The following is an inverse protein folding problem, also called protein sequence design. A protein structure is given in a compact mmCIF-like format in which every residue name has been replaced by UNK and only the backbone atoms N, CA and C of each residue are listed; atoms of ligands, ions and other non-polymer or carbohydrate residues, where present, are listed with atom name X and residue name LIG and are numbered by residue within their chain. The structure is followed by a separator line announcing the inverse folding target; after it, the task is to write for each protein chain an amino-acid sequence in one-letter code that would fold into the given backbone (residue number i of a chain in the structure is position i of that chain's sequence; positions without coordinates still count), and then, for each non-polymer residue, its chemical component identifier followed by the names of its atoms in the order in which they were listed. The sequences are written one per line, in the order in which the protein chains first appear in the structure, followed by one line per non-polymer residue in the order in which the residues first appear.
data_IF_850215262255
#
_entry.id   IF_850215262255
#
_cell.length_a   1.000
_cell.length_b   1.000
_cell.length_c   1.000
_cell.angle_alpha   90.00
_cell.angle_beta   90.00
_cell.angle_gamma   90.00
#
_symmetry.space_group_name_H-M   'P 1'
#
loop_
_entity.id
_entity.type
_entity.pdbx_description
1 polymer ?
#
# COMPACT_ATOMS: atom_id res chain seq x y z
N UNK A 1 -22.01 -6.92 -59.95
CA UNK A 1 -23.02 -7.47 -59.14
C UNK A 1 -22.48 -7.40 -57.80
N UNK A 2 -23.27 -6.11 -56.50
CA UNK A 2 -23.90 -5.90 -56.03
C UNK A 2 -24.39 -7.17 -55.35
N UNK A 3 -24.68 -7.27 -54.49
CA UNK A 3 -25.75 -7.75 -53.20
C UNK A 3 -24.75 -7.72 -52.34
N UNK A 4 -25.31 -7.29 -51.11
CA UNK A 4 -26.95 -7.00 -50.59
C UNK A 4 -27.34 -7.79 -49.63
N UNK A 5 -27.08 -7.53 -48.23
CA UNK A 5 -27.28 -7.99 -47.12
C UNK A 5 -28.66 -7.25 -46.61
N UNK A 6 -29.20 -8.15 -46.62
CA UNK A 6 -30.51 -8.13 -46.37
C UNK A 6 -30.89 -7.27 -45.49
N UNK A 7 -32.23 -5.96 -45.19
CA UNK A 7 -32.85 -5.33 -43.86
C UNK A 7 -33.56 -6.23 -43.40
N UNK A 8 -33.39 -7.40 -43.37
CA UNK A 8 -34.63 -8.23 -42.84
C UNK A 8 -34.18 -8.89 -41.39
N UNK A 9 -32.56 -9.36 -41.54
CA UNK A 9 -31.57 -9.98 -39.87
C UNK A 9 -31.87 -8.91 -38.98
N UNK A 10 -31.57 -7.37 -39.15
CA UNK A 10 -32.46 -6.44 -38.37
C UNK A 10 -33.14 -6.31 -37.76
N UNK A 11 -34.40 -6.81 -38.00
CA UNK A 11 -35.70 -6.14 -37.30
C UNK A 11 -35.66 -7.45 -36.32
N UNK A 12 -35.38 -8.71 -36.47
CA UNK A 12 -36.00 -9.77 -35.49
C UNK A 12 -35.40 -9.33 -33.66
N UNK A 13 -34.17 -9.19 -33.99
CA UNK A 13 -33.26 -8.69 -32.58
C UNK A 13 -34.72 -7.80 -31.60
N UNK A 14 -35.02 -6.84 -32.65
CA UNK A 14 -35.86 -5.59 -31.38
C UNK A 14 -37.10 -6.62 -31.34
N UNK A 15 -37.63 -7.14 -31.26
CA UNK A 15 -38.97 -7.64 -31.05
C UNK A 15 -38.94 -8.65 -29.85
N UNK A 16 -37.78 -9.20 -29.26
CA UNK A 16 -37.34 -9.90 -28.32
C UNK A 16 -37.04 -8.68 -27.02
N UNK A 17 -36.95 -7.85 -27.13
CA UNK A 17 -36.41 -6.92 -25.71
C UNK A 17 -37.14 -5.81 -25.17
N UNK A 18 -39.17 -6.14 -26.03
CA UNK A 18 -39.84 -5.21 -25.56
C UNK A 18 -41.28 -6.27 -24.26
N UNK A 19 -40.92 -7.44 -24.39
CA UNK A 19 -41.91 -8.43 -23.68
C UNK A 19 -41.27 -8.72 -22.63
N UNK A 20 -40.33 -8.71 -21.80
CA UNK A 20 -39.75 -8.49 -20.04
C UNK A 20 -40.24 -7.54 -19.37
N UNK A 21 -41.07 -6.30 -19.94
CA UNK A 21 -40.93 -5.57 -18.47
C UNK A 21 -42.77 -5.45 -18.40
N UNK A 22 -43.10 -6.33 -18.09
CA UNK A 22 -44.37 -6.61 -17.68
C UNK A 22 -44.57 -7.70 -16.38
N UNK A 23 -43.73 -7.83 -15.51
CA UNK A 23 -44.18 -8.37 -14.25
C UNK A 23 -43.34 -8.41 -12.95
N UNK A 24 -43.36 -7.31 -12.14
CA UNK A 24 -42.70 -6.87 -10.96
C UNK A 24 -43.82 -7.30 -10.11
N UNK A 25 -44.06 -7.70 -8.46
CA UNK A 25 -44.70 -8.52 -7.87
C UNK A 25 -44.67 -6.91 -7.04
N UNK A 26 -45.61 -6.80 -6.37
CA UNK A 26 -45.83 -5.03 -5.67
C UNK A 26 -44.72 -5.37 -4.39
N UNK A 27 -44.33 -4.61 -3.90
CA UNK A 27 -43.25 -4.15 -2.92
C UNK A 27 -44.82 -3.44 -1.73
N UNK A 28 -44.73 -4.88 -0.72
CA UNK A 28 -45.46 -4.20 0.44
C UNK A 28 -44.49 -3.35 0.73
N UNK A 29 -44.56 -2.03 1.69
CA UNK A 29 -44.11 -1.38 2.38
C UNK A 29 -44.24 -1.94 3.33
N UNK A 30 -43.41 -2.30 4.49
CA UNK A 30 -43.20 -2.92 5.73
C UNK A 30 -43.67 -1.68 6.42
N UNK A 31 -44.68 -1.33 7.55
CA UNK A 31 -44.74 -0.30 8.11
C UNK A 31 -43.98 -0.23 9.62
N UNK A 32 -42.94 0.55 9.97
CA UNK A 32 -42.31 0.39 11.05
C UNK A 32 -43.38 0.35 12.49
N UNK A 33 -42.93 -0.90 13.14
CA UNK A 33 -43.99 -0.45 14.51
C UNK A 33 -43.29 -0.06 15.21
N UNK A 34 -44.22 0.66 16.04
CA UNK A 34 -43.66 2.20 17.04
C UNK A 34 -43.83 1.01 18.43
N UNK A 35 -42.44 1.46 19.07
CA UNK A 35 -41.78 1.01 20.31
C UNK A 35 -42.51 1.81 21.44
N UNK A 36 -43.18 1.87 21.63
CA UNK A 36 -43.71 2.84 23.32
C UNK A 36 -43.36 2.48 23.98
N UNK A 37 -42.34 3.54 24.89
CA UNK A 37 -41.02 3.82 25.76
C UNK A 37 -42.29 4.25 27.08
N UNK A 38 -42.69 3.11 27.97
CA UNK A 38 -43.05 3.50 29.30
C UNK A 38 -42.18 4.55 30.22
N UNK A 39 -42.72 5.50 30.38
CA UNK A 39 -42.06 6.70 31.39
C UNK A 39 -42.46 5.88 32.77
N UNK A 40 -41.36 5.76 33.55
CA UNK A 40 -41.43 5.24 35.04
C UNK A 40 -40.79 6.19 35.49
N UNK A 41 -42.07 6.67 36.23
CA UNK A 41 -41.67 8.09 37.18
C UNK A 41 -40.53 7.47 38.03
N UNK A 42 -39.20 8.46 38.93
CA UNK A 42 -38.18 8.06 39.74
C UNK A 42 -38.76 8.69 40.81
N UNK A 43 -39.19 8.07 41.85
CA UNK A 43 -39.22 8.11 43.20
C UNK A 43 -37.99 8.80 43.76
N UNK A 44 -37.57 10.15 43.81
CA UNK A 44 -36.26 10.10 44.84
C UNK A 44 -37.50 10.80 46.06
N UNK A 45 -36.42 9.99 46.91
CA UNK A 45 -36.63 9.68 48.26
C UNK A 45 -34.87 10.91 49.27
N UNK A 46 -34.94 11.65 50.01
CA UNK A 46 -34.25 12.59 50.30
C UNK A 46 -33.16 11.47 51.03
N UNK A 47 -31.95 11.25 50.99
CA UNK A 47 -30.58 10.82 51.55
C UNK A 47 -30.06 11.46 51.61
N UNK A 48 -29.02 11.30 53.34
CA UNK A 48 -28.28 12.19 54.30
C UNK A 48 -27.48 12.36 52.90
N UNK A 49 -26.85 13.71 53.53
CA UNK A 49 -25.43 14.82 52.90
C UNK A 49 -23.86 13.59 53.04
N UNK A 50 -23.52 13.81 51.96
CA UNK A 50 -21.85 13.57 52.39
C UNK A 50 -21.79 14.73 51.42
N UNK A 51 -20.82 15.44 51.70
CA UNK A 51 -19.69 16.32 50.38
C UNK A 51 -18.65 15.36 49.72
N UNK A 52 -18.62 14.87 48.47
CA UNK A 52 -17.38 15.00 47.93
C UNK A 52 -15.89 15.38 47.90
N UNK A 53 -15.15 14.89 48.57
CA UNK A 53 -13.76 15.25 48.31
C UNK A 53 -13.51 15.17 46.35
N UNK A 54 -12.82 16.15 46.34
CA UNK A 54 -12.36 16.16 45.07
C UNK A 54 -11.27 14.98 44.81
N UNK A 55 -11.42 14.17 43.49
CA UNK A 55 -10.31 13.24 42.99
C UNK A 55 -9.63 13.96 43.19
N UNK A 56 -8.71 12.69 43.62
CA UNK A 56 -6.63 13.37 43.18
C UNK A 56 -6.21 13.12 41.38
N UNK A 57 -5.43 14.14 41.58
CA UNK A 57 -4.95 14.55 40.09
C UNK A 57 -4.70 13.06 39.85
N UNK A 58 -4.74 12.36 38.58
CA UNK A 58 -4.83 11.61 37.88
C UNK A 58 -3.03 11.42 37.57
N UNK A 59 -2.53 10.72 37.73
CA UNK A 59 -0.71 10.92 37.04
C UNK A 59 -0.85 10.64 35.67
N UNK A 60 -1.29 12.06 35.47
CA UNK A 60 -0.82 12.34 33.86
C UNK A 60 0.43 11.50 33.60
N UNK A 61 0.38 10.75 32.61
CA UNK A 61 1.30 10.55 31.84
C UNK A 61 1.66 11.38 31.28
N UNK A 62 3.31 11.72 31.45
CA UNK A 62 3.97 12.69 30.54
C UNK A 62 4.13 11.58 29.28
N UNK A 63 3.94 12.17 28.04
CA UNK A 63 4.69 10.83 27.35
C UNK A 63 6.17 11.23 26.95
N UNK A 64 6.87 10.11 27.18
CA UNK A 64 8.13 9.45 27.38
C UNK A 64 8.58 10.02 25.70
N UNK A 65 9.62 10.59 25.42
CA UNK A 65 9.77 10.70 23.58
C UNK A 65 9.59 10.12 23.03
N UNK A 66 9.07 9.49 21.80
CA UNK A 66 9.19 8.72 21.24
C UNK A 66 10.33 7.63 20.83
N UNK A 67 10.62 5.94 21.55
CA UNK A 67 11.80 5.81 21.30
C UNK A 67 12.27 5.92 20.17
N UNK A 68 13.64 6.14 19.72
CA UNK A 68 14.18 6.11 18.56
C UNK A 68 14.14 5.05 17.70
N UNK A 69 14.13 5.25 16.41
CA UNK A 69 14.66 3.64 15.53
C UNK A 69 15.52 3.47 16.19
N UNK A 70 15.58 2.07 16.53
CA UNK A 70 16.63 0.80 17.09
C UNK A 70 17.39 0.34 15.69
N UNK A 71 16.55 -0.14 14.87
CA UNK A 71 17.00 0.01 13.63
C UNK A 71 16.62 0.14 12.37
N UNK A 72 17.13 -0.20 10.98
CA UNK A 72 16.75 0.46 9.65
C UNK A 72 16.78 -1.03 9.69
N UNK A 73 16.34 -1.69 8.27
CA UNK A 73 16.35 -2.62 7.69
C UNK A 73 17.70 -2.56 6.23
N UNK A 74 18.36 -3.21 5.74
CA UNK A 74 19.63 -3.33 4.88
C UNK A 74 19.51 -4.55 4.29
N UNK A 75 19.35 -4.51 2.44
CA UNK A 75 18.98 -5.18 1.79
C UNK A 75 20.42 -4.72 0.91
N UNK A 76 20.94 -5.94 0.52
CA UNK A 76 22.44 -6.05 -0.17
C UNK A 76 21.93 -6.77 -1.71
N UNK A 77 20.57 -6.25 -2.25
CA UNK A 77 20.06 -6.61 -3.60
C UNK A 77 20.40 -8.43 -4.27
N UNK A 78 20.78 -8.94 -3.54
CA UNK A 78 20.92 -10.13 -3.71
C UNK A 78 19.46 -11.10 -4.21
N UNK A 79 18.46 -10.42 -4.39
CA UNK A 79 17.12 -10.96 -4.46
C UNK A 79 16.73 -11.67 -5.60
N UNK A 80 17.12 -13.10 -5.64
CA UNK A 80 16.86 -14.09 -6.22
C UNK A 80 17.09 -15.41 -5.49
N UNK A 81 16.21 -16.47 -5.78
CA UNK A 81 15.42 -17.70 -4.99
C UNK A 81 15.05 -17.15 -4.11
N UNK A 82 14.04 -15.87 -3.88
CA UNK A 82 13.07 -15.47 -2.70
C UNK A 82 14.05 -15.03 -1.49
N UNK A 83 14.94 -15.10 -2.02
CA UNK A 83 15.73 -14.14 -0.24
C UNK A 83 16.33 -12.78 -0.33
N UNK A 84 16.96 -12.11 0.32
CA UNK A 84 17.25 -10.57 0.70
C UNK A 84 15.72 -9.43 0.41
N UNK A 85 14.72 -9.87 0.95
CA UNK A 85 13.26 -9.77 0.27
C UNK A 85 12.33 -9.06 1.88
N UNK A 86 11.51 -8.62 2.10
CA UNK A 86 10.18 -9.05 3.03
C UNK A 86 9.39 -8.85 2.17
N UNK A 87 8.53 -10.08 2.33
CA UNK A 87 6.97 -10.43 1.85
C UNK A 87 6.10 -10.09 2.81
N UNK A 88 5.12 -9.25 2.67
CA UNK A 88 3.60 -8.90 3.23
C UNK A 88 2.75 -9.67 2.36
N UNK A 89 1.96 -10.61 3.02
CA UNK A 89 0.35 -10.65 2.44
C UNK A 89 -0.48 -9.64 2.47
N UNK A 90 -0.72 -9.89 1.49
CA UNK A 90 -1.81 -8.58 0.77
C UNK A 90 -3.48 -9.16 1.64
N UNK A 91 -3.44 -11.04 1.68
CA UNK A 91 -4.42 -11.71 1.59
C UNK A 91 -4.33 -12.76 2.03
N UNK A 92 -5.48 -13.40 2.98
CA UNK A 92 -5.21 -14.82 3.73
C UNK A 92 -6.55 -15.70 3.36
N UNK A 93 -5.78 -16.64 2.12
CA UNK A 93 -6.98 -17.13 1.73
C UNK A 93 -7.92 -16.25 0.62
N UNK A 94 -8.90 -16.30 0.91
CA UNK A 94 -10.29 -15.20 0.03
C UNK A 94 -10.40 -14.55 0.98
N UNK A 95 -9.83 -13.94 1.83
CA UNK A 95 -10.14 -12.95 2.34
C UNK A 95 -9.11 -11.75 2.45
N UNK A 96 -9.30 -10.40 2.12
CA UNK A 96 -8.52 -9.16 1.71
C UNK A 96 -7.96 -8.78 3.27
N UNK A 97 -6.25 -8.51 3.37
CA UNK A 97 -5.71 -7.87 4.19
C UNK A 97 -5.78 -6.48 4.59
N UNK A 98 -5.37 -5.52 5.10
CA UNK A 98 -5.62 -4.29 5.25
C UNK A 98 -4.65 -3.82 3.93
N UNK A 99 -3.65 -3.90 4.48
CA UNK A 99 -2.25 -3.86 3.38
C UNK A 99 -3.01 -3.84 1.61
N UNK A 100 -3.29 -4.67 1.16
CA UNK A 100 -4.54 -4.63 0.13
C UNK A 100 -4.84 -3.47 -0.25
N UNK A 101 -4.02 -1.91 -0.28
CA UNK A 101 -4.44 -0.65 -1.07
C UNK A 101 -4.89 -0.84 -2.83
N UNK A 102 -4.95 -0.29 -2.87
CA UNK A 102 -5.67 0.40 -4.48
C UNK A 102 -6.69 0.48 -5.07
N UNK A 103 -7.97 -0.49 -4.30
CA UNK A 103 -9.23 -0.13 -4.41
C UNK A 103 -9.76 1.77 -3.93
N UNK A 104 -9.24 1.93 -3.39
CA UNK A 104 -9.34 3.54 -2.80
C UNK A 104 -7.90 4.43 -3.20
N UNK A 105 -8.08 5.60 -2.67
CA UNK A 105 -6.91 6.59 -2.44
C UNK A 105 -6.01 6.06 -1.44
N UNK A 106 -4.62 6.01 -1.77
CA UNK A 106 -3.60 5.47 -0.53
C UNK A 106 -2.53 6.77 -0.74
N UNK A 107 -1.44 6.53 0.36
CA UNK A 107 -0.19 6.93 0.66
C UNK A 107 0.61 5.85 0.68
N UNK A 108 1.83 5.67 0.36
CA UNK A 108 2.75 4.90 0.85
C UNK A 108 4.32 5.64 0.93
N UNK A 109 4.78 5.83 2.83
CA UNK A 109 5.89 6.44 2.73
C UNK A 109 7.02 5.57 3.96
N UNK A 110 7.86 6.30 3.55
CA UNK A 110 9.07 5.53 4.09
C UNK A 110 10.61 6.16 3.91
N UNK A 111 11.39 6.05 5.11
CA UNK A 111 12.78 6.33 4.91
C UNK A 111 13.62 5.67 3.79
N UNK A 112 14.39 6.05 3.12
CA UNK A 112 15.54 5.01 2.31
C UNK A 112 16.05 5.72 2.38
N UNK A 113 18.13 4.93 1.97
CA UNK A 113 19.39 5.46 1.84
C UNK A 113 19.85 4.31 0.96
N UNK A 114 20.50 4.42 0.01
CA UNK A 114 21.00 3.48 -1.02
C UNK A 114 22.38 3.78 -0.80
N UNK A 115 23.35 2.57 -1.00
CA UNK A 115 24.36 2.08 -0.90
C UNK A 115 25.01 2.63 -2.59
N UNK A 116 26.40 3.80 -2.40
CA UNK A 116 26.74 3.61 -3.81
C UNK A 116 27.32 2.99 -4.79
N UNK A 117 27.12 3.22 -5.64
CA UNK A 117 27.69 2.01 -6.65
C UNK A 117 26.85 0.36 -6.62
N UNK A 118 25.79 0.41 -5.94
CA UNK A 118 24.85 -0.70 -5.97
C UNK A 118 24.14 -0.99 -6.61
N UNK A 119 23.38 0.47 -7.18
CA UNK A 119 22.09 0.05 -7.47
C UNK A 119 22.46 1.21 -9.07
N UNK A 120 22.78 0.50 -10.06
CA UNK A 120 23.20 0.42 -11.11
C UNK A 120 22.32 0.12 -12.31
N UNK A 121 20.89 0.70 -12.30
CA UNK A 121 19.66 0.92 -13.17
C UNK A 121 19.97 1.92 -14.08
N UNK A 122 19.50 1.81 -15.46
CA UNK A 122 19.38 2.93 -16.25
C UNK A 122 18.82 4.29 -15.77
N UNK A 123 18.69 5.06 -16.74
CA UNK A 123 18.56 6.39 -16.86
C UNK A 123 16.89 6.42 -16.68
N UNK A 124 15.74 6.97 -15.35
CA UNK A 124 14.60 7.05 -15.08
C UNK A 124 13.85 7.24 -16.57
N UNK A 125 13.04 6.55 -17.61
CA UNK A 125 12.13 6.57 -18.21
C UNK A 125 10.44 6.52 -17.92
N UNK A 126 10.08 7.84 -17.98
CA UNK A 126 8.68 7.70 -17.91
C UNK A 126 7.91 7.17 -19.07
N UNK A 127 6.85 6.23 -18.52
CA UNK A 127 6.34 5.30 -19.46
C UNK A 127 5.46 4.33 -19.21
N UNK A 128 4.98 3.25 -19.60
CA UNK A 128 4.41 1.93 -19.37
C UNK A 128 4.89 1.84 -18.17
N UNK A 129 4.79 0.39 -17.85
CA UNK A 129 5.30 -0.23 -16.45
C UNK A 129 7.01 -0.26 -16.23
N UNK A 130 7.78 0.64 -16.75
CA UNK A 130 9.14 1.03 -17.16
C UNK A 130 9.60 1.32 -15.75
N UNK A 131 8.57 1.12 -14.33
CA UNK A 131 9.42 1.26 -13.18
C UNK A 131 10.14 0.08 -12.90
N UNK A 132 9.62 -1.14 -13.26
CA UNK A 132 10.42 -2.91 -13.01
C UNK A 132 11.86 -2.65 -13.38
N UNK A 133 12.33 -1.64 -14.59
CA UNK A 133 13.74 -1.49 -14.75
C UNK A 133 14.72 -0.78 -13.77
N UNK A 134 14.07 -0.23 -12.79
CA UNK A 134 14.33 0.32 -11.24
C UNK A 134 14.88 -0.91 -10.75
N UNK A 135 16.18 -0.47 -9.69
CA UNK A 135 16.06 -1.64 -8.77
C UNK A 135 15.11 -1.28 -7.09
N UNK A 136 14.65 -2.44 -7.90
CA UNK A 136 12.94 -2.48 -6.86
C UNK A 136 13.02 -2.07 -5.30
N UNK A 137 12.04 -1.39 -4.90
CA UNK A 137 12.36 -1.00 -3.69
C UNK A 137 11.03 -1.45 -2.82
N UNK A 138 9.57 -1.30 -3.64
CA UNK A 138 8.05 -1.96 -3.25
C UNK A 138 7.99 -2.95 -4.63
N UNK A 139 7.37 -4.24 -4.41
CA UNK A 139 7.10 -4.83 -5.82
C UNK A 139 5.53 -5.20 -5.46
N UNK A 140 4.89 -4.47 -5.88
CA UNK A 140 3.19 -5.29 -5.84
C UNK A 140 2.58 -5.63 -7.13
N UNK A 141 3.67 -6.42 -8.22
CA UNK A 141 3.07 -6.72 -8.99
C UNK A 141 2.33 -8.05 -9.19
N UNK A 142 1.36 -7.98 -10.47
CA UNK A 142 1.45 -9.25 -11.00
C UNK A 142 1.68 -9.87 -12.26
N UNK A 143 2.28 -10.80 -12.28
CA UNK A 143 2.73 -11.61 -13.59
C UNK A 143 1.78 -11.64 -14.42
N UNK A 144 2.54 -11.05 -15.74
CA UNK A 144 1.37 -11.38 -16.70
C UNK A 144 0.37 -10.26 -16.96
N UNK A 145 -1.33 -10.38 -17.02
CA UNK A 145 -2.28 -9.50 -17.48
C UNK A 145 -2.32 -9.10 -15.43
N UNK A 146 -2.32 -7.56 -15.29
CA UNK A 146 -2.92 -7.67 -13.99
C UNK A 146 -4.19 -7.79 -13.40
N UNK A 147 -5.26 -7.93 -14.07
CA UNK A 147 -6.39 -8.21 -13.51
C UNK A 147 -6.95 -6.67 -13.23
N UNK A 148 -7.13 -6.56 -11.90
CA UNK A 148 -7.48 -5.27 -11.16
C UNK A 148 -6.57 -4.39 -11.49
N UNK A 149 -4.88 -4.49 -11.17
CA UNK A 149 -3.88 -3.79 -11.68
C UNK A 149 -2.96 -4.11 -10.86
N UNK A 150 -1.42 -3.25 -10.87
CA UNK A 150 -0.02 -3.97 -10.26
C UNK A 150 0.20 -2.23 -9.27
N UNK A 151 1.14 -1.90 -8.96
CA UNK A 151 1.93 -1.11 -8.85
C UNK A 151 3.38 -1.58 -8.32
N UNK A 152 4.46 -0.62 -8.44
CA UNK A 152 5.95 -0.52 -7.73
C UNK A 152 6.16 0.32 -8.18
N UNK A 153 7.73 0.56 -7.21
CA UNK A 153 8.33 1.48 -6.34
C UNK A 153 9.74 1.29 -6.60
N UNK A 154 10.52 1.74 -7.77
CA UNK A 154 11.82 1.46 -7.36
C UNK A 154 13.24 2.83 -7.41
N UNK A 155 14.02 2.38 -7.07
CA UNK A 155 15.36 3.79 -7.84
C UNK A 155 15.90 3.30 -9.02
N UNK A 156 15.32 4.27 -9.74
CA UNK A 156 15.81 3.98 -10.93
C UNK A 156 16.48 5.33 -11.54
N UNK A 157 17.80 4.82 -12.07
CA UNK A 157 18.89 6.08 -12.62
C UNK A 157 18.97 7.19 -11.31
N UNK A 158 18.80 6.93 -10.02
CA UNK A 158 19.48 7.64 -8.94
C UNK A 158 17.87 8.54 -8.44
N UNK A 159 16.67 7.99 -8.91
CA UNK A 159 15.25 9.03 -8.88
C UNK A 159 14.40 7.74 -8.61
N UNK A 160 13.39 8.04 -7.33
CA UNK A 160 12.43 7.83 -7.20
C UNK A 160 10.87 7.66 -8.50
N UNK A 161 11.10 5.87 -8.93
CA UNK A 161 10.17 5.80 -10.33
C UNK A 161 8.83 5.28 -9.19
N UNK A 162 7.53 5.75 -9.79
CA UNK A 162 6.28 4.93 -9.38
C UNK A 162 5.75 4.50 -10.32
N UNK A 163 5.52 3.28 -10.59
CA UNK A 163 4.61 3.01 -11.90
C UNK A 163 3.24 1.76 -11.01
N UNK A 164 2.34 2.17 -11.76
CA UNK A 164 0.78 1.64 -11.49
C UNK A 164 0.44 1.22 -12.67
N UNK A 165 -0.51 0.08 -13.07
CA UNK A 165 -1.35 -0.31 -14.03
C UNK A 165 -2.48 -0.84 -13.18
N UNK A 166 -3.32 -0.56 -13.87
CA UNK A 166 -5.20 -0.60 -13.61
C UNK A 166 -6.31 -2.11 -14.54
N UNK A 167 -4.65 -3.22 -15.31
CA UNK A 167 -5.43 -3.69 -15.99
C UNK A 167 -5.50 -3.34 -17.43
N UNK A 168 -5.68 -1.98 -17.90
CA UNK A 168 -5.74 -1.79 -18.68
C UNK A 168 -4.85 -0.76 -19.79
N UNK A 169 -3.73 0.11 -18.63
CA UNK A 169 -3.27 1.02 -18.89
C UNK A 169 -2.09 1.37 -17.97
N UNK A 170 -0.54 1.50 -18.40
CA UNK A 170 0.12 1.10 -17.60
C UNK A 170 0.97 2.51 -17.57
N UNK A 171 1.31 3.26 -16.48
CA UNK A 171 1.93 4.40 -16.56
C UNK A 171 2.96 4.71 -15.08
N UNK A 172 4.35 4.99 -15.32
CA UNK A 172 5.07 5.22 -14.56
C UNK A 172 5.67 6.86 -14.37
N UNK A 173 5.88 7.24 -13.21
CA UNK A 173 6.57 8.70 -13.11
C UNK A 173 7.66 8.83 -12.57
N UNK A 174 8.69 9.71 -12.99
CA UNK A 174 10.28 9.78 -11.77
C UNK A 174 10.02 11.28 -11.31
N UNK A 175 10.75 10.82 -9.82
CA UNK A 175 10.56 12.56 -9.13
C UNK A 175 11.64 12.98 -9.79
N UNK A 176 11.16 14.51 -10.19
CA UNK A 176 12.29 15.37 -10.40
C UNK A 176 13.65 15.83 -9.96
N UNK A 177 13.73 15.17 -8.77
CA UNK A 177 14.86 15.07 -7.71
C UNK A 177 15.69 13.79 -7.88
N UNK A 178 16.87 14.16 -8.34
CA UNK A 178 18.11 12.72 -8.34
C UNK A 178 18.59 13.27 -7.15
N UNK A 179 18.66 11.67 -6.22
CA UNK A 179 19.15 11.47 -5.02
C UNK A 179 20.56 11.17 -4.76
N UNK A 180 21.01 11.60 -3.71
CA UNK A 180 22.66 11.14 -3.94
C UNK A 180 22.54 9.66 -2.95
N UNK A 181 23.56 8.60 -3.43
CA UNK A 181 23.72 7.88 -2.68
C UNK A 181 24.35 8.47 -1.39
N UNK A 182 24.16 7.10 -0.48
CA UNK A 182 24.87 7.14 1.23
C UNK A 182 24.11 8.73 1.90
N UNK A 183 22.81 8.89 2.02
CA UNK A 183 22.00 10.21 2.44
C UNK A 183 20.81 9.48 2.26
N UNK A 184 20.21 9.94 3.50
CA UNK A 184 18.31 9.45 4.15
C UNK A 184 17.51 10.38 3.43
N UNK A 185 17.05 10.06 2.41
CA UNK A 185 15.50 11.02 2.48
C UNK A 185 13.72 10.15 2.91
N UNK A 186 13.36 11.04 3.39
CA UNK A 186 11.85 10.98 3.56
C UNK A 186 11.01 11.31 2.01
N UNK A 187 10.26 9.38 1.60
CA UNK A 187 9.66 9.19 0.26
C UNK A 187 8.49 9.20 0.66
N UNK A 188 7.62 9.90 -0.19
CA UNK A 188 5.83 9.54 0.21
C UNK A 188 5.65 9.48 -1.44
N UNK A 189 4.57 8.95 -1.54
CA UNK A 189 3.55 8.28 -3.03
C UNK A 189 2.39 8.72 -2.79
N UNK A 190 1.61 9.30 -3.49
CA UNK A 190 0.27 9.72 -3.26
C UNK A 190 -0.56 9.04 -4.76
N UNK A 191 -1.80 7.94 -4.20
CA UNK A 191 -2.28 7.43 -5.85
C UNK A 191 -4.25 8.05 -5.25
N UNK A 192 -4.61 8.72 -5.57
CA UNK A 192 -5.83 8.74 -5.81
C UNK A 192 -6.63 8.07 -6.81
N UNK A 193 -7.78 7.21 -6.58
CA UNK A 193 -8.93 6.51 -7.24
C UNK A 193 -9.23 6.55 -8.67
N UNK A 194 -8.90 8.26 -8.50
CA UNK A 194 -9.20 9.12 -9.87
C UNK A 194 -7.97 9.22 -11.03
N UNK A 195 -6.43 8.36 -10.35
CA UNK A 195 -5.61 8.33 -11.24
C UNK A 195 -4.64 9.18 -10.95
N UNK A 196 -4.57 10.14 -10.13
CA UNK A 196 -3.65 11.43 -9.77
C UNK A 196 -2.95 11.08 -8.75
N UNK A 197 -1.46 10.55 -9.85
CA UNK A 197 0.24 10.35 -8.68
C UNK A 197 0.86 11.04 -8.17
N UNK A 198 1.24 11.21 -7.29
CA UNK A 198 2.40 12.00 -6.90
C UNK A 198 3.86 11.15 -6.11
N UNK A 199 5.38 12.23 -6.39
CA UNK A 199 6.05 11.47 -5.54
C UNK A 199 6.45 13.05 -4.81
N UNK A 200 6.68 12.71 -3.07
CA UNK A 200 7.44 13.78 -2.44
C UNK A 200 8.33 13.06 -2.16
N UNK A 201 9.64 13.95 -2.04
CA UNK A 201 10.78 13.97 -1.50
C UNK A 201 11.23 15.71 -0.38
N UNK A 202 11.62 14.62 0.56
CA UNK A 202 11.68 15.19 1.78
C UNK A 202 10.73 16.28 1.91
N UNK A 203 9.69 15.83 2.04
CA UNK A 203 8.26 17.09 2.22
C UNK A 203 7.77 17.85 0.91
N UNK A 204 9.04 17.46 0.09
CA UNK A 204 8.71 18.81 -1.60
C UNK A 204 7.80 17.76 -2.49
N UNK A 205 7.20 18.24 -3.17
CA UNK A 205 6.39 17.97 -4.38
C UNK A 205 7.10 17.70 -5.02
N UNK A 206 7.80 16.77 -5.93
CA UNK A 206 8.80 16.11 -7.13
C UNK A 206 8.30 16.13 -8.35
N UNK A 207 6.66 15.60 -8.45
CA UNK A 207 6.22 14.90 -9.65
C UNK A 207 4.86 14.72 -9.25
N UNK A 208 3.86 15.05 -10.13
CA UNK A 208 2.55 14.63 -10.39
C UNK A 208 2.29 14.23 -11.89
N UNK A 209 1.33 13.53 -12.00
CA UNK A 209 0.88 12.94 -13.56
C UNK A 209 -0.42 12.33 -13.40
N UNK A 210 -1.24 12.62 -13.86
CA UNK A 210 -2.61 11.82 -14.07
C UNK A 210 -2.91 10.50 -14.80
N UNK A 211 -2.64 9.76 -14.13
CA UNK A 211 -2.13 8.17 -14.71
C UNK A 211 -3.88 7.25 -14.31
N UNK A 212 -3.00 5.87 -14.53
CA UNK A 212 -4.24 5.17 -14.67
C UNK A 212 -5.06 5.34 -12.97
N UNK A 213 -7.17 5.64 -13.77
CA UNK A 213 -7.39 5.32 -12.79
C UNK A 213 -8.03 3.87 -12.51
N UNK A 214 -8.79 4.53 -11.14
CA UNK A 214 -9.99 2.98 -11.05
C UNK A 214 -9.17 1.96 -9.48
N UNK A 215 -10.03 0.49 -9.28
CA UNK A 215 -9.41 -0.29 -8.84
C UNK A 215 -8.39 -0.52 -9.01
N UNK A 216 -6.81 -0.99 -8.58
CA UNK A 216 -5.92 -1.73 -8.53
C UNK A 216 -5.37 -2.49 -7.57
N UNK A 217 -5.96 -2.48 -6.42
CA UNK A 217 -5.98 -3.64 -5.54
C UNK A 217 -5.90 -5.15 -5.89
N UNK A 218 -5.15 -6.16 -5.11
CA UNK A 218 -4.91 -7.52 -5.49
C UNK A 218 -6.35 -8.11 -5.43
N UNK A 219 -6.33 -8.55 -6.68
CA UNK A 219 -7.59 -9.36 -6.51
C UNK A 219 -7.92 -10.61 -5.65
N UNK A 220 -8.12 -10.80 -4.89
CA UNK A 220 -8.64 -11.73 -3.51
C UNK A 220 -9.07 -12.91 -4.36
N UNK A 221 -8.39 -14.33 -4.32
CA UNK A 221 -9.56 -15.75 -5.03
C UNK A 221 -8.89 -15.58 -6.16
N UNK A 222 -7.63 -14.19 -7.24
CA UNK A 222 -7.51 -14.76 -8.66
C UNK A 222 -6.58 -16.45 -8.40
N UNK A 223 -7.00 -16.85 -9.63
CA UNK A 223 -5.91 -17.67 -9.67
C UNK A 223 -4.45 -18.00 -9.81
N UNK A 224 -3.70 -18.35 -8.74
CA UNK A 224 -1.97 -18.14 -9.18
C UNK A 224 -1.76 -19.15 -10.24
N UNK A 225 -1.37 -18.73 -11.26
CA UNK A 225 -0.95 -19.31 -12.90
C UNK A 225 0.89 -19.84 -12.53
N UNK A 226 1.07 -20.82 -13.04
CA UNK A 226 2.37 -21.44 -13.17
C UNK A 226 3.20 -20.99 -11.52
N UNK A 227 4.22 -20.96 -11.44
CA UNK A 227 5.48 -20.59 -10.51
C UNK A 227 5.48 -19.61 -9.42
N UNK A 228 3.93 -18.58 -10.18
CA UNK A 228 4.46 -17.06 -9.40
C UNK A 228 2.97 -17.58 -8.32
N UNK A 229 3.60 -17.94 -7.17
CA UNK A 229 3.28 -18.13 -5.77
C UNK A 229 3.16 -16.79 -4.80
N UNK A 230 3.97 -15.75 -5.37
CA UNK A 230 4.09 -14.88 -4.72
C UNK A 230 3.28 -13.13 -5.09
N UNK A 231 2.24 -13.69 -6.11
CA UNK A 231 1.60 -13.01 -6.11
C UNK A 231 0.54 -12.47 -5.26
N UNK A 232 -0.11 -13.09 -4.24
CA UNK A 232 -1.17 -12.17 -2.92
C UNK A 232 0.42 -11.76 -2.13
N UNK A 233 1.87 -11.08 -2.47
CA UNK A 233 2.23 -10.43 -1.44
C UNK A 233 2.35 -8.83 -2.23
N UNK A 234 2.42 -8.01 -1.22
CA UNK A 234 3.43 -6.95 -1.37
C UNK A 234 4.74 -7.16 -1.02
N UNK A 235 6.23 -6.62 -1.82
CA UNK A 235 7.48 -7.46 -1.29
C UNK A 235 8.34 -6.00 -1.79
N UNK A 236 9.15 -6.09 -0.52
CA UNK A 236 10.09 -5.08 -0.18
C UNK A 236 11.83 -6.17 -0.34
N UNK A 237 12.50 -4.72 -1.23
CA UNK A 237 13.84 -5.52 -1.69
C UNK A 237 14.13 -5.55 -3.00
N UNK A 238 13.22 -6.36 -3.65
CA UNK A 238 13.82 -7.33 -4.33
C UNK A 238 11.83 -7.33 -5.43
N UNK A 239 12.68 -8.09 -6.94
CA UNK A 239 11.47 -8.10 -7.73
C UNK A 239 11.07 -9.45 -7.41
N UNK A 240 9.35 -9.63 -7.63
CA UNK A 240 8.29 -10.33 -6.45
C UNK A 240 8.54 -11.22 -6.90
N UNK A 241 8.98 -11.97 -8.24
CA UNK A 241 8.86 -13.33 -8.71
C UNK A 241 10.02 -13.99 -9.29
N UNK A 242 11.29 -13.17 -8.91
CA UNK A 242 12.68 -13.45 -9.34
C UNK A 242 12.32 -14.20 -10.70
N UNK A 243 12.11 -13.29 -11.64
CA UNK A 243 11.71 -13.70 -12.80
C UNK A 243 12.56 -13.72 -13.94
N UNK A 244 13.46 -12.10 -14.04
CA UNK A 244 15.44 -11.96 -14.64
C UNK A 244 15.65 -11.13 -13.56
N UNK A 245 16.42 -11.52 -12.66
CA UNK A 245 17.30 -10.30 -11.55
C UNK A 245 18.29 -9.74 -12.50
N UNK A 246 18.45 -9.73 -13.48
CA UNK A 246 19.62 -9.07 -14.57
C UNK A 246 18.69 -7.50 -15.47
N UNK A 247 17.75 -7.97 -15.46
CA UNK A 247 16.63 -7.19 -16.20
C UNK A 247 15.55 -6.00 -15.20
N UNK A 248 15.51 -6.93 -13.95
CA UNK A 248 14.74 -6.24 -13.18
C UNK A 248 15.24 -5.99 -11.93
N UNK A 249 16.53 -5.57 -11.19
CA UNK A 249 17.05 -5.82 -10.58
C UNK A 249 17.06 -5.56 -8.75
N UNK A 250 17.11 -5.99 -7.86
CA UNK A 250 17.15 -5.53 -6.70
C UNK A 250 17.28 -4.59 -5.78
N UNK A 251 16.95 -4.14 -4.95
CA UNK A 251 17.41 -2.63 -4.08
C UNK A 251 18.42 -2.97 -3.43
N UNK A 252 19.36 -1.91 -2.96
CA UNK A 252 20.58 -2.41 -2.40
C UNK A 252 20.80 -1.23 -1.76
N UNK A 253 20.38 -1.36 -0.17
CA UNK A 253 20.04 0.06 0.54
C UNK A 253 19.77 -0.25 2.22
N UNK A 254 19.38 0.58 2.83
CA UNK A 254 18.22 0.70 4.03
C UNK A 254 17.02 1.52 3.64
N UNK A 255 15.93 0.78 4.54
CA UNK A 255 14.45 1.27 4.35
C UNK A 255 14.36 1.14 5.76
N UNK A 256 13.67 2.44 6.41
CA UNK A 256 13.01 2.47 7.68
C UNK A 256 11.65 3.04 7.60
N UNK A 257 10.77 2.57 8.37
CA UNK A 257 9.67 3.25 8.66
C UNK A 257 8.52 3.26 7.32
N UNK A 258 8.11 2.46 7.36
CA UNK A 258 6.96 1.89 6.20
C UNK A 258 5.70 2.05 6.51
N UNK A 259 5.07 3.38 6.10
CA UNK A 259 3.94 3.55 6.25
C UNK A 259 2.92 3.75 5.24
N UNK A 260 1.99 2.52 5.18
CA UNK A 260 1.31 2.27 4.38
C UNK A 260 -0.63 3.11 4.40
N UNK A 261 -1.56 3.92 4.14
CA UNK A 261 -2.43 4.49 4.36
C UNK A 261 -3.21 4.77 3.48
N UNK A 262 -4.82 4.07 3.83
CA UNK A 262 -5.99 4.60 2.87
C UNK A 262 -6.65 5.24 2.07
N UNK A 263 -5.99 6.80 2.48
CA UNK A 263 -6.02 8.23 2.32
C UNK A 263 -4.76 8.83 1.50
N UNK A 264 -4.99 9.91 0.96
CA UNK A 264 -4.17 10.95 0.02
C UNK A 264 -3.56 11.73 1.42
N UNK A 265 -2.51 11.26 2.15
CA UNK A 265 -2.11 12.42 3.44
C UNK A 265 -1.48 13.57 2.94
N UNK A 266 -0.93 13.79 1.22
CA UNK A 266 -0.56 14.83 1.18
C UNK A 266 -0.97 14.68 -0.44
N UNK A 267 -1.34 16.61 -0.22
CA UNK A 267 -1.87 17.32 -1.86
C UNK A 267 -0.60 18.40 -2.21
N UNK A 268 -0.22 18.86 -1.00
CA UNK A 268 0.82 19.99 -1.76
C UNK A 268 2.32 19.24 -0.52
N UNK A 269 3.42 20.49 -0.58
CA UNK A 269 4.76 20.59 0.50
C UNK A 269 4.37 20.02 2.14
N UNK A 270 5.14 19.29 2.81
CA UNK A 270 5.24 18.92 4.12
C UNK A 270 6.00 19.12 4.78
N UNK A 271 5.47 19.11 6.13
CA UNK A 271 7.14 19.37 7.07
C UNK A 271 7.55 17.65 7.39
N UNK A 272 8.93 17.24 7.17
CA UNK A 272 9.56 16.54 7.11
C UNK A 272 8.33 15.67 8.76
N UNK A 273 7.99 14.23 9.15
CA UNK A 273 8.34 13.13 10.35
C UNK A 273 9.95 13.84 10.81
N UNK A 274 9.97 13.80 12.18
CA UNK A 274 11.26 14.14 12.52
C UNK A 274 11.20 13.08 13.89
N UNK A 275 10.77 12.05 13.94
CA UNK A 275 10.43 10.76 14.74
C UNK A 275 9.87 9.45 13.94
N UNK A 276 9.82 8.30 14.38
CA UNK A 276 8.86 7.07 14.20
C UNK A 276 7.57 7.28 13.95
N UNK A 277 7.06 6.99 13.16
CA UNK A 277 5.55 7.33 12.97
C UNK A 277 4.90 6.25 14.03
N UNK A 278 3.44 7.47 14.23
CA UNK A 278 2.37 6.29 15.03
C UNK A 278 1.41 6.43 14.33
N UNK A 279 0.98 5.02 14.63
CA UNK A 279 -0.51 4.72 13.58
C UNK A 279 -1.52 5.31 13.68
N UNK A 280 -2.52 6.10 12.89
CA UNK A 280 -4.06 6.43 12.96
C UNK A 280 -4.74 5.61 12.32
N UNK A 281 -6.25 6.11 12.56
CA UNK A 281 -7.16 5.46 11.68
C UNK A 281 -6.88 4.99 10.38
N UNK A 282 -6.22 5.59 9.90
CA UNK A 282 -5.50 5.83 8.24
C UNK A 282 -4.96 4.66 8.19
N UNK A 283 -3.95 4.85 8.87
CA UNK A 283 -2.65 3.88 8.58
C UNK A 283 -3.03 2.04 8.06
N UNK A 284 -2.78 1.75 7.43
CA UNK A 284 -3.59 0.01 7.63
C UNK A 284 -2.25 -0.82 7.01
N UNK A 285 -1.01 -0.24 7.55
CA UNK A 285 0.26 -1.18 7.36
C UNK A 285 1.27 -0.61 7.88
N UNK A 286 2.05 -0.59 9.01
CA UNK A 286 3.40 0.16 9.74
C UNK A 286 4.32 -1.17 9.82
N UNK A 287 5.46 -0.61 9.33
CA UNK A 287 6.85 -1.31 9.36
C UNK A 287 7.60 -0.57 10.28
N UNK A 288 8.00 -0.67 11.42
CA UNK A 288 9.13 0.32 12.09
C UNK A 288 10.12 -0.70 12.01
N UNK A 289 10.41 -1.37 11.29
CA UNK A 289 12.48 -2.42 11.26
C UNK A 289 12.94 -2.34 12.46
N UNK A 290 11.87 -2.74 13.79
CA UNK A 290 13.06 -2.36 14.97
C UNK A 290 13.12 -3.76 16.08
N UNK A 291 13.09 -5.23 15.33
CA UNK A 291 12.63 -6.32 15.84
C UNK A 291 14.42 -6.60 16.05
N UNK A 292 15.29 -6.33 15.34
CA UNK A 292 16.58 -6.60 15.58
C UNK A 292 17.07 -8.18 15.35
N UNK A 293 16.41 -8.91 14.91
CA UNK A 293 16.40 -10.26 15.00
C UNK A 293 15.34 -11.23 14.50
N UNK A 294 15.76 -12.37 13.76
CA UNK A 294 14.33 -13.30 14.04
C UNK A 294 13.52 -12.96 12.25
N UNK A 295 12.90 -13.75 12.21
CA UNK A 295 12.63 -14.01 10.52
C UNK A 295 10.86 -13.06 10.47
N UNK A 296 10.49 -12.52 11.60
CA UNK A 296 9.15 -11.86 11.38
C UNK A 296 9.20 -10.25 10.88
N UNK A 297 8.40 -9.47 10.31
CA UNK A 297 8.51 -8.31 10.64
C UNK A 297 7.21 -7.47 10.81
N UNK A 298 6.91 -7.52 11.67
CA UNK A 298 5.42 -6.65 12.74
C UNK A 298 4.90 -5.42 12.05
N UNK A 299 4.03 -5.92 11.83
CA UNK A 299 2.73 -4.23 11.42
C UNK A 299 2.23 -4.21 13.05
N UNK A 300 2.62 -2.85 12.81
CA UNK A 300 2.32 -2.20 14.21
C UNK A 300 0.81 -1.19 14.00
N UNK A 301 0.30 -1.12 12.62
CA UNK A 301 -0.80 0.01 12.16
C UNK A 301 -1.94 -0.14 12.98
N UNK A 302 -1.90 -1.57 13.80
CA UNK A 302 -3.28 -1.61 14.45
C UNK A 302 -4.36 -1.69 13.66
N UNK A 303 -4.51 -1.83 12.52
CA UNK A 303 -5.76 -1.91 11.63
C UNK A 303 -6.62 -3.26 11.84
N UNK A 304 -7.68 -2.55 11.58
CA UNK A 304 -8.71 -3.79 11.53
C UNK A 304 -8.35 -4.76 10.51
N UNK A 305 -8.77 -6.43 10.73
CA UNK A 305 -8.34 -7.76 10.01
C UNK A 305 -6.98 -7.80 9.79
N UNK A 306 -5.90 -6.87 10.63
CA UNK A 306 -4.76 -7.72 10.52
C UNK A 306 -4.65 -8.04 11.66
N UNK A 307 -3.23 -8.29 12.14
CA UNK A 307 -2.22 -7.40 11.57
C UNK A 307 -1.74 -8.09 10.16
N UNK A 308 -0.86 -7.58 9.38
CA UNK A 308 -0.48 -8.16 7.81
C UNK A 308 1.36 -7.69 8.43
N UNK A 309 1.84 -9.11 9.27
CA UNK A 309 3.31 -9.17 9.51
C UNK A 309 3.82 -9.68 7.98
N UNK A 310 5.14 -9.42 7.97
CA UNK A 310 5.57 -9.74 6.51
C UNK A 310 6.90 -10.56 7.36
N UNK A 311 7.14 -11.38 6.42
CA UNK A 311 8.26 -12.51 6.55
C UNK A 311 9.92 -11.57 5.88
N UNK A 312 10.34 -11.96 6.89
CA UNK A 312 11.93 -11.80 6.30
C UNK A 312 12.92 -12.75 5.63
N UNK A 313 12.56 -12.70 4.71
CA UNK A 313 13.63 -13.88 3.83
C UNK A 313 14.25 -13.51 3.62
N UNK A 314 15.58 -13.83 4.53
CA UNK A 314 17.20 -13.62 4.90
C UNK A 314 18.60 -14.84 3.90
N UNK A 315 18.72 -14.04 3.08
CA UNK A 315 19.88 -15.19 2.81
C UNK A 315 20.81 -14.40 1.83
N UNK A 316 22.24 -15.45 1.07
CA UNK A 316 22.54 -14.17 -0.27
C UNK A 316 23.99 -13.90 0.30
N UNK A 317 24.62 -13.37 -0.22
CA UNK A 317 26.18 -13.10 0.13
C UNK A 317 26.84 -11.23 -0.56
N UNK A 318 26.75 -10.75 0.18
CA UNK A 318 26.54 -10.87 1.94
C UNK A 318 24.79 -10.93 2.14
N UNK A 319 24.78 -11.89 3.24
CA UNK A 319 23.45 -12.45 3.56
C UNK A 319 22.56 -10.71 4.13
N UNK A 320 21.27 -11.26 3.16
CA UNK A 320 20.34 -10.17 3.84
C UNK A 320 19.13 -10.38 4.13
N UNK A 321 17.84 -9.85 4.04
CA UNK A 321 18.16 -8.44 4.54
C UNK A 321 18.47 -8.43 6.04
N UNK A 322 19.30 -7.58 7.04
CA UNK A 322 19.63 -7.14 8.34
C UNK A 322 19.56 -6.44 8.63
N UNK A 323 19.11 -6.22 10.53
CA UNK A 323 18.24 -5.21 10.95
C UNK A 323 19.97 -4.17 11.45
N UNK A 324 19.88 -3.08 10.80
CA UNK A 324 21.11 -2.23 11.36
C UNK A 324 20.91 -0.95 12.17
N UNK A 325 21.62 -1.24 13.31
CA UNK A 325 21.42 -0.42 14.28
C UNK A 325 22.40 1.10 14.52
N UNK A 326 23.49 1.01 13.05
CA UNK A 326 24.03 2.14 13.23
C UNK A 326 23.91 3.15 11.97
N UNK A 327 23.21 2.53 10.97
CA UNK A 327 22.58 3.21 9.88
C UNK A 327 21.01 3.91 10.19
N UNK A 328 20.22 4.77 10.41
CA UNK A 328 19.24 4.80 10.85
C UNK A 328 18.12 6.53 10.52
N UNK A 329 17.26 6.87 10.32
CA UNK A 329 16.99 7.83 9.28
C UNK A 329 16.78 9.25 11.01
N UNK A 330 16.51 8.33 12.05
CA UNK A 330 16.88 9.54 13.14
C UNK A 330 17.36 8.84 14.55
#
# INVERSE_FOLDING_TARGET
MKYGISVLVKICLFVFALLSLLAQPSLSLAQPAATSFVYLPLILSPGSGATPTPPAPTPTYTPTPPNLSTYSLRFYGNGTNDIDRVKIPVASGNTSLPVNIGATDFTIEFWLRFAPGENNSGTCTEGQDTWIYGNIIIDRDIFGTPDYGDFGISLYGNRIAFGVHNGSSGYTICSNMSLNANTWYHVALTRANSGDMRIYINGVLTRQYNGPAGNISYRVGRAITGSYVNEPFLVIGAEKHDYDPGTYPSFSGWVDEIRISKIIRYTSNFTLPNAPFNPDANTVGLYHFDEGSGTTILDSSGAAGGPSHGSRNYGGSPAGPVYDSNNKPF
#
